data_IF_554506702709
#
_entry.id   IF_554506702709
#
_cell.length_a   1.000
_cell.length_b   1.000
_cell.length_c   1.000
_cell.angle_alpha   90.00
_cell.angle_beta   90.00
_cell.angle_gamma   90.00
#
_symmetry.space_group_name_H-M   'P 1'
#
loop_
_entity.id
_entity.type
_entity.pdbx_description
1 polymer ?
#
# COMPACT_ATOMS: atom_id res chain seq x y z
N UNK A 1 -47.91 2.03 -23.08
CA UNK A 1 -47.05 1.60 -23.46
C UNK A 1 -45.48 1.82 -22.93
N UNK A 2 -44.63 1.57 -22.24
CA UNK A 2 -43.51 1.92 -21.32
C UNK A 2 -42.08 1.38 -21.62
N UNK A 3 -41.78 1.70 -22.69
CA UNK A 3 -40.58 1.02 -23.47
C UNK A 3 -39.58 1.04 -22.18
N UNK A 4 -39.75 -0.25 -21.74
CA UNK A 4 -38.30 -0.24 -20.78
C UNK A 4 -36.74 -0.82 -21.33
N UNK A 5 -36.42 0.12 -22.09
CA UNK A 5 -35.04 -0.34 -22.40
C UNK A 5 -34.02 -0.36 -21.04
N UNK A 6 -34.34 -1.52 -21.24
CA UNK A 6 -33.32 -2.28 -20.15
C UNK A 6 -32.14 -1.86 -20.25
N UNK A 7 -31.34 -0.85 -18.89
CA UNK A 7 -30.23 -0.46 -18.65
C UNK A 7 -29.46 -1.95 -17.92
N UNK A 8 -28.21 -2.46 -18.93
CA UNK A 8 -28.46 -3.50 -18.27
C UNK A 8 -26.93 -3.39 -16.78
N UNK A 9 -26.75 -2.52 -15.95
CA UNK A 9 -26.13 -1.87 -15.61
C UNK A 9 -26.92 -1.92 -14.19
N UNK A 10 -26.00 -2.82 -12.88
CA UNK A 10 -26.70 -2.66 -11.44
C UNK A 10 -26.63 -0.90 -11.01
N UNK A 11 -27.58 -0.34 -10.43
CA UNK A 11 -27.61 1.08 -9.75
C UNK A 11 -25.94 1.50 -9.40
N UNK A 12 -25.15 0.33 -9.28
CA UNK A 12 -24.27 0.46 -8.19
C UNK A 12 -22.83 0.34 -9.63
N UNK A 13 -23.21 0.22 -10.61
CA UNK A 13 -21.99 -0.09 -11.74
C UNK A 13 -22.17 1.71 -12.15
N UNK A 14 -23.68 2.07 -12.59
CA UNK A 14 -24.20 3.62 -12.92
C UNK A 14 -23.43 4.51 -12.23
N UNK A 15 -24.03 3.82 -10.62
CA UNK A 15 -22.71 5.26 -9.97
C UNK A 15 -21.13 5.32 -9.88
N UNK A 16 -20.42 4.17 -10.24
CA UNK A 16 -19.41 4.18 -10.04
C UNK A 16 -18.53 4.92 -11.29
N UNK A 17 -19.23 4.59 -12.17
CA UNK A 17 -19.43 5.33 -13.91
C UNK A 17 -19.52 6.92 -13.91
N UNK A 18 -20.38 7.06 -12.62
CA UNK A 18 -20.62 8.20 -12.67
C UNK A 18 -19.52 8.95 -12.03
N UNK A 19 -19.17 8.63 -11.15
CA UNK A 19 -18.45 9.27 -10.28
C UNK A 19 -16.88 9.29 -10.86
N UNK A 20 -16.37 8.46 -11.64
CA UNK A 20 -15.15 8.16 -12.41
C UNK A 20 -15.43 9.61 -13.31
N UNK A 21 -16.25 9.50 -14.26
CA UNK A 21 -16.51 10.75 -15.58
C UNK A 21 -16.69 12.30 -14.75
N UNK A 22 -16.99 11.97 -13.62
CA UNK A 22 -16.80 13.21 -12.44
C UNK A 22 -15.25 13.62 -12.15
N UNK A 23 -14.20 12.78 -11.62
CA UNK A 23 -13.64 12.81 -11.45
C UNK A 23 -12.46 12.79 -12.36
N UNK A 24 -13.03 12.62 -14.02
CA UNK A 24 -11.96 13.03 -15.33
C UNK A 24 -12.53 14.00 -15.60
N UNK A 25 -13.53 15.00 -15.02
CA UNK A 25 -13.91 16.19 -15.53
C UNK A 25 -14.96 16.55 -16.79
N UNK A 26 -15.37 15.17 -17.08
CA UNK A 26 -15.80 14.79 -18.46
C UNK A 26 -17.13 15.12 -18.43
N UNK A 27 -18.19 15.25 -17.44
CA UNK A 27 -19.29 16.04 -17.14
C UNK A 27 -19.88 17.44 -17.16
N UNK A 28 -18.44 18.13 -17.61
CA UNK A 28 -18.72 19.77 -17.74
C UNK A 28 -19.38 20.31 -19.23
N UNK A 29 -19.37 19.37 -20.27
CA UNK A 29 -19.95 19.34 -21.37
C UNK A 29 -21.36 20.09 -21.35
N UNK A 30 -21.62 20.90 -22.27
CA UNK A 30 -23.64 21.67 -22.34
C UNK A 30 -24.26 20.61 -22.34
N UNK A 31 -23.71 19.26 -23.03
CA UNK A 31 -24.79 18.09 -23.93
C UNK A 31 -25.05 17.41 -22.71
N UNK A 32 -24.55 17.71 -21.37
CA UNK A 32 -24.98 16.63 -20.62
C UNK A 32 -25.76 17.31 -19.70
N UNK A 33 -26.84 16.43 -19.12
CA UNK A 33 -28.13 16.98 -17.98
C UNK A 33 -27.57 17.33 -17.08
N UNK A 34 -28.27 18.63 -17.00
CA UNK A 34 -28.23 19.03 -15.17
C UNK A 34 -28.70 18.14 -13.89
N UNK A 35 -29.59 17.14 -14.46
CA UNK A 35 -29.76 16.39 -13.29
C UNK A 35 -29.04 15.06 -13.47
N UNK A 36 -27.90 14.84 -14.25
CA UNK A 36 -26.71 13.45 -14.31
C UNK A 36 -25.45 14.59 -13.25
N UNK A 37 -25.34 15.61 -14.03
CA UNK A 37 -24.30 16.62 -13.07
C UNK A 37 -24.12 16.99 -12.02
N UNK A 38 -25.65 17.31 -11.11
CA UNK A 38 -25.95 17.06 -10.03
C UNK A 38 -25.72 15.99 -9.30
N UNK A 39 -26.29 14.49 -9.50
CA UNK A 39 -26.16 13.58 -9.45
C UNK A 39 -24.39 13.28 -9.01
N UNK A 40 -23.87 13.16 -9.88
CA UNK A 40 -22.34 12.69 -10.13
C UNK A 40 -21.61 13.93 -9.06
N UNK A 41 -22.32 15.07 -8.62
CA UNK A 41 -21.74 16.39 -7.54
C UNK A 41 -21.82 15.69 -6.75
N UNK A 42 -22.86 15.23 -6.41
CA UNK A 42 -23.81 14.60 -4.99
C UNK A 42 -23.32 13.27 -4.75
N UNK A 43 -22.82 12.40 -5.69
CA UNK A 43 -21.84 11.11 -5.69
C UNK A 43 -20.35 11.44 -4.96
N UNK A 44 -19.98 12.16 -5.49
CA UNK A 44 -18.44 12.52 -5.22
C UNK A 44 -18.45 12.65 -3.80
N UNK A 45 -19.08 14.10 -3.50
CA UNK A 45 -19.50 14.21 -2.34
C UNK A 45 -19.69 13.70 -1.08
N UNK A 46 -20.59 12.76 -1.36
CA UNK A 46 -21.08 11.33 -0.37
C UNK A 46 -19.48 10.52 -0.28
N UNK A 47 -19.36 10.37 -1.03
CA UNK A 47 -18.24 9.21 -1.24
C UNK A 47 -16.75 10.32 -0.49
N UNK A 48 -16.76 11.46 -0.34
CA UNK A 48 -15.66 12.50 0.06
C UNK A 48 -15.73 12.35 1.52
N UNK A 49 -17.72 12.41 2.27
CA UNK A 49 -17.72 13.04 3.21
C UNK A 49 -17.79 10.96 4.15
N UNK A 50 -17.88 10.21 3.22
CA UNK A 50 -17.42 8.50 3.59
C UNK A 50 -16.25 8.40 4.10
N UNK A 51 -15.36 9.28 3.09
CA UNK A 51 -14.09 8.55 3.39
C UNK A 51 -13.33 9.80 4.62
N UNK A 52 -13.86 10.93 4.87
CA UNK A 52 -13.85 11.82 6.21
C UNK A 52 -14.00 11.08 7.33
N UNK A 53 -15.17 10.14 7.34
CA UNK A 53 -16.29 9.40 8.45
C UNK A 53 -15.07 8.67 9.04
N UNK A 54 -14.45 7.31 7.97
CA UNK A 54 -13.74 6.60 8.18
C UNK A 54 -11.95 7.15 8.76
N UNK A 55 -11.92 8.58 8.21
CA UNK A 55 -10.62 9.18 9.14
C UNK A 55 -11.21 9.41 10.50
N UNK A 56 -12.59 10.00 10.71
CA UNK A 56 -12.79 10.39 12.17
C UNK A 56 -12.87 9.53 13.35
N UNK A 57 -13.15 8.38 12.87
CA UNK A 57 -12.96 6.94 13.47
C UNK A 57 -12.01 6.72 14.77
N UNK A 58 -10.94 7.63 14.41
CA UNK A 58 -9.64 7.67 14.67
C UNK A 58 -9.54 8.70 15.86
N UNK A 59 -10.76 9.36 16.78
CA UNK A 59 -10.41 10.45 17.76
C UNK A 59 -11.52 10.05 18.48
N UNK A 60 -11.30 9.23 19.62
CA UNK A 60 -11.98 9.00 21.45
C UNK A 60 -12.13 7.57 21.34
N UNK A 61 -11.38 6.05 21.89
CA UNK A 61 -10.66 6.66 22.59
C UNK A 61 -9.62 5.48 22.60
N UNK A 62 -8.72 5.63 23.21
CA UNK A 62 -7.18 5.42 22.82
C UNK A 62 -5.91 5.63 21.97
N UNK A 63 -4.89 6.26 22.23
CA UNK A 63 -3.96 6.87 20.89
C UNK A 63 -3.32 5.62 20.73
N UNK A 64 -3.84 4.92 19.41
CA UNK A 64 -3.20 4.05 18.56
C UNK A 64 -2.11 5.35 17.93
N UNK A 65 -1.54 5.80 18.27
CA UNK A 65 0.07 6.18 17.39
C UNK A 65 -0.07 4.49 16.98
N UNK A 66 0.64 4.70 15.63
CA UNK A 66 1.51 3.38 15.35
C UNK A 66 2.72 3.16 16.31
N UNK A 67 2.40 2.37 17.28
CA UNK A 67 3.45 2.12 18.27
C UNK A 67 4.05 1.29 17.33
N UNK A 68 5.20 1.85 16.64
CA UNK A 68 6.54 0.69 17.17
C UNK A 68 6.29 -0.09 18.18
N UNK A 69 5.84 -1.14 18.33
CA UNK A 69 5.94 -2.39 19.35
C UNK A 69 7.66 -2.40 19.73
N UNK A 70 8.19 -1.71 20.16
CA UNK A 70 9.14 -2.05 21.08
C UNK A 70 8.65 -3.25 21.70
N UNK A 71 8.79 -4.66 21.50
CA UNK A 71 8.99 -5.82 22.34
C UNK A 71 9.61 -5.14 24.18
N UNK A 72 8.45 -5.44 24.96
CA UNK A 72 9.17 -5.26 26.32
C UNK A 72 10.25 -6.54 26.80
N UNK A 73 10.79 -7.20 25.81
CA UNK A 73 11.67 -8.58 25.69
C UNK A 73 11.95 -8.68 24.50
N UNK A 74 12.45 -10.08 24.88
CA UNK A 74 13.35 -10.54 23.96
C UNK A 74 12.51 -11.27 23.70
N UNK A 75 11.75 -11.00 21.85
CA UNK A 75 11.18 -11.83 20.93
C UNK A 75 10.78 -13.99 21.01
N UNK A 76 12.03 -14.24 21.16
CA UNK A 76 12.01 -15.61 21.55
C UNK A 76 11.56 -15.96 22.37
N UNK A 77 12.03 -15.83 24.04
CA UNK A 77 11.77 -15.84 24.89
C UNK A 77 10.75 -15.45 26.25
N UNK A 78 10.23 -14.25 25.78
CA UNK A 78 9.57 -13.15 26.35
C UNK A 78 10.33 -13.00 27.08
N UNK A 79 11.42 -13.00 27.83
CA UNK A 79 11.86 -12.29 28.83
C UNK A 79 12.67 -11.18 28.32
N UNK A 80 12.46 -9.89 29.73
CA UNK A 80 13.45 -8.74 29.49
C UNK A 80 15.01 -8.64 30.53
N UNK A 81 14.89 -9.97 30.41
CA UNK A 81 16.66 -10.23 31.35
C UNK A 81 17.91 -10.21 30.68
N UNK A 82 19.19 -10.00 30.99
CA UNK A 82 20.17 -10.21 30.47
C UNK A 82 21.12 -9.33 29.62
N UNK A 83 20.54 -7.93 29.28
CA UNK A 83 20.93 -6.91 28.57
C UNK A 83 22.63 -7.07 28.12
N UNK A 84 23.32 -7.90 28.61
CA UNK A 84 24.82 -7.85 28.89
C UNK A 84 24.38 -8.73 27.00
N UNK A 85 23.85 -10.04 27.12
CA UNK A 85 23.79 -10.93 26.06
C UNK A 85 22.37 -9.92 25.16
N UNK A 86 21.97 -9.13 25.25
CA UNK A 86 20.73 -8.84 24.05
C UNK A 86 21.28 -8.12 23.16
N UNK A 87 20.05 -8.51 22.06
CA UNK A 87 20.89 -7.80 20.36
C UNK A 87 19.30 -6.83 20.39
N UNK A 88 19.70 -5.78 19.58
CA UNK A 88 18.56 -5.42 18.99
C UNK A 88 18.57 -5.22 17.16
N UNK A 89 17.84 -5.53 17.01
CA UNK A 89 17.63 -5.20 15.50
C UNK A 89 17.56 -4.05 14.88
N UNK A 90 18.64 -3.43 14.14
CA UNK A 90 18.64 -2.20 13.70
C UNK A 90 17.13 -1.59 12.40
N UNK A 91 16.60 -2.63 11.64
CA UNK A 91 15.44 -2.16 11.15
C UNK A 91 14.20 -2.44 11.37
N UNK A 92 13.95 -3.21 12.84
CA UNK A 92 12.77 -3.56 13.01
C UNK A 92 12.71 -3.30 14.68
N UNK A 93 13.77 -2.66 15.38
CA UNK A 93 14.04 -3.04 16.81
C UNK A 93 13.57 -3.52 17.56
N UNK A 94 13.66 -4.72 17.61
CA UNK A 94 13.23 -6.05 17.93
C UNK A 94 14.28 -6.79 18.83
N UNK A 95 14.13 -7.03 20.05
CA UNK A 95 15.06 -7.57 21.04
C UNK A 95 15.12 -9.47 21.10
N UNK A 96 16.47 -9.45 20.92
CA UNK A 96 16.96 -11.24 20.97
C UNK A 96 17.88 -11.28 21.78
N UNK A 97 17.91 -12.50 23.15
CA UNK A 97 18.81 -12.56 23.44
C UNK A 97 20.12 -13.74 22.41
N UNK A 98 21.12 -13.29 22.59
CA UNK A 98 22.26 -13.96 21.78
C UNK A 98 22.36 -16.05 21.76
N UNK A 99 21.70 -16.28 22.74
CA UNK A 99 21.40 -17.70 23.04
C UNK A 99 19.79 -18.37 22.37
N UNK A 100 19.14 -17.04 22.77
CA UNK A 100 18.00 -16.79 22.12
C UNK A 100 17.73 -17.42 20.59
N UNK A 101 18.81 -17.20 19.83
CA UNK A 101 18.82 -17.09 18.26
C UNK A 101 19.17 -18.70 17.49
N UNK A 102 18.38 -18.95 16.33
CA UNK A 102 18.86 -20.08 15.42
C UNK A 102 19.53 -19.78 14.43
N UNK A 103 21.02 -19.99 14.68
CA UNK A 103 21.62 -20.96 15.56
C UNK A 103 22.25 -20.07 17.14
N UNK A 104 22.45 -20.26 17.81
CA UNK A 104 22.79 -19.42 18.79
C UNK A 104 24.40 -18.73 18.44
N UNK A 105 24.42 -17.21 18.83
CA UNK A 105 25.46 -16.49 18.84
C UNK A 105 26.27 -16.76 20.43
N UNK A 106 27.40 -17.01 19.91
CA UNK A 106 28.41 -17.18 21.62
C UNK A 106 28.58 -15.55 22.18
N UNK A 107 28.66 -14.51 21.70
CA UNK A 107 28.96 -13.21 21.65
C UNK A 107 28.27 -12.17 21.20
N UNK A 108 27.96 -10.81 21.32
CA UNK A 108 27.00 -9.87 20.90
C UNK A 108 28.27 -9.39 19.41
N UNK A 109 27.45 -9.34 18.31
CA UNK A 109 28.84 -9.22 17.09
C UNK A 109 29.47 -7.37 17.63
N UNK A 110 30.28 -7.28 16.75
CA UNK A 110 30.90 -5.85 16.99
C UNK A 110 29.62 -5.19 15.63
N UNK A 111 29.17 -4.09 16.30
CA UNK A 111 28.27 -3.25 14.85
C UNK A 111 27.02 -3.69 14.67
N UNK A 112 26.35 -3.17 13.87
CA UNK A 112 25.05 -3.16 13.57
C UNK A 112 24.10 -4.81 13.27
N UNK A 113 23.34 -5.12 13.94
CA UNK A 113 23.12 -6.67 13.87
C UNK A 113 21.33 -6.56 13.04
N UNK A 114 20.98 -7.80 12.38
CA UNK A 114 19.60 -7.78 11.92
C UNK A 114 19.09 -8.91 12.12
N UNK A 115 17.75 -9.18 12.69
CA UNK A 115 17.01 -10.41 12.69
C UNK A 115 16.94 -10.70 11.48
N UNK A 116 16.87 -12.23 11.72
CA UNK A 116 16.15 -13.15 10.62
C UNK A 116 14.85 -12.86 9.96
N UNK A 117 13.75 -12.65 10.36
CA UNK A 117 12.20 -12.02 10.33
C UNK A 117 12.59 -10.80 9.17
N UNK A 118 13.43 -10.13 9.14
CA UNK A 118 13.91 -9.08 8.20
C UNK A 118 14.03 -9.83 7.29
N UNK A 119 15.31 -10.81 6.80
CA UNK A 119 15.71 -11.98 5.86
C UNK A 119 14.81 -12.47 5.33
N UNK A 120 13.34 -12.55 6.24
CA UNK A 120 12.25 -13.32 5.36
C UNK A 120 11.10 -12.57 4.74
N UNK A 121 11.39 -10.78 5.14
CA UNK A 121 10.67 -10.13 4.17
C UNK A 121 11.23 -9.85 3.25
N UNK A 122 11.63 -10.68 1.88
CA UNK A 122 11.32 -10.41 0.17
C UNK A 122 10.34 -10.48 0.05
N UNK A 123 9.00 -9.90 0.40
CA UNK A 123 7.77 -9.63 0.09
C UNK A 123 7.84 -9.00 -1.56
N UNK A 124 8.00 -10.03 -2.45
CA UNK A 124 8.13 -9.59 -4.02
C UNK A 124 6.99 -7.76 -4.41
N UNK A 125 7.43 -7.00 -3.99
CA UNK A 125 7.68 -5.77 -4.78
C UNK A 125 8.39 -4.73 -4.51
N UNK A 126 10.12 -4.98 -5.46
CA UNK A 126 10.19 -3.95 -5.33
C UNK A 126 10.24 -3.33 -7.07
N UNK A 127 9.22 -2.58 -6.99
CA UNK A 127 8.59 -2.16 -7.95
C UNK A 127 9.62 -0.25 -8.08
N UNK A 128 10.36 -0.27 -7.58
CA UNK A 128 10.97 1.20 -7.10
C UNK A 128 12.53 0.96 -7.13
N UNK A 129 13.17 -0.33 -7.21
CA UNK A 129 14.67 0.57 -8.33
C UNK A 129 14.33 -0.34 -9.59
N UNK A 130 14.98 0.84 -10.41
CA UNK A 130 15.05 1.08 -11.87
C UNK A 130 13.96 1.31 -13.11
N UNK A 131 13.20 2.43 -12.40
CA UNK A 131 12.72 3.11 -13.51
C UNK A 131 13.98 4.47 -13.61
N UNK A 132 15.07 4.03 -14.28
CA UNK A 132 15.95 4.93 -15.25
C UNK A 132 17.26 4.18 -16.17
N UNK A 133 17.25 2.80 -16.19
CA UNK A 133 18.18 2.59 -17.49
C UNK A 133 17.56 1.27 -17.89
N UNK A 134 18.00 1.09 -19.16
CA UNK A 134 17.21 0.11 -20.76
C UNK A 134 16.37 1.30 -21.35
N UNK A 135 16.48 2.50 -21.62
CA UNK A 135 15.89 2.72 -23.54
C UNK A 135 17.24 2.77 -24.00
N UNK A 136 17.73 2.09 -24.23
CA UNK A 136 18.87 2.37 -25.80
C UNK A 136 19.26 0.72 -26.36
N UNK A 137 17.87 -0.08 -26.54
CA UNK A 137 18.01 -0.56 -27.66
C UNK A 137 17.62 -0.29 -28.71
N UNK A 138 18.97 0.21 -29.51
CA UNK A 138 18.77 0.92 -30.71
C UNK A 138 17.48 0.54 -31.98
N UNK A 139 16.97 1.79 -32.21
CA UNK A 139 15.67 1.68 -33.25
C UNK A 139 16.27 1.33 -34.36
N UNK A 140 17.38 0.92 -34.69
CA UNK A 140 18.05 0.32 -35.89
C UNK A 140 17.67 -1.00 -35.95
N UNK A 141 17.58 -1.73 -34.59
CA UNK A 141 17.23 -3.05 -34.18
C UNK A 141 16.06 -3.33 -35.16
N UNK A 142 15.17 -2.57 -34.52
CA UNK A 142 13.55 -2.96 -34.70
C UNK A 142 13.55 -3.05 -36.21
N UNK A 143 14.11 -2.15 -36.70
CA UNK A 143 13.48 -1.64 -38.46
C UNK A 143 14.44 -2.82 -39.07
N UNK A 144 15.38 -3.75 -38.67
CA UNK A 144 15.93 -4.76 -39.15
C UNK A 144 15.35 -5.85 -39.43
N UNK A 145 14.32 -6.40 -38.10
CA UNK A 145 13.99 -7.52 -37.96
C UNK A 145 12.14 -6.96 -38.65
N UNK A 146 11.71 -6.01 -38.79
CA UNK A 146 10.24 -5.41 -39.42
C UNK A 146 10.79 -6.07 -41.05
N UNK A 147 11.68 -5.29 -41.29
CA UNK A 147 12.03 -5.72 -43.02
C UNK A 147 12.64 -6.96 -43.69
N UNK A 148 12.98 -8.01 -42.85
CA UNK A 148 13.48 -9.14 -43.60
C UNK A 148 12.49 -10.36 -42.64
N UNK A 149 11.48 -10.18 -42.46
CA UNK A 149 9.70 -10.79 -42.70
C UNK A 149 9.08 -11.15 -43.56
#
# INVERSE_FOLDING_TARGET
MASKTGSFLKDNERQKILIDLQKKGELKSNNVPESVKREASDLVQQQQQQQQQQQQHQCGENGEREQKQYGTGCLACGEDDDHANLLLCEACNAEYHTYCLEPPLRAVPNGDWYCCKLRKRKKRTDWLINKMEIIRIDSIYIIYIICNL
#
